data_IF_201945775460
#
_entry.id   IF_201945775460
#
_cell.length_a   1.000
_cell.length_b   1.000
_cell.length_c   1.000
_cell.angle_alpha   90.00
_cell.angle_beta   90.00
_cell.angle_gamma   90.00
#
_symmetry.space_group_name_H-M   'P 1'
#
loop_
_entity.id
_entity.type
_entity.pdbx_description
1 polymer ?
#
# COMPACT_ATOMS: atom_id res chain seq x y z
N UNK A 1 16.85 -17.25 -19.36
CA UNK A 1 16.52 -16.01 -18.91
C UNK A 1 17.44 -15.43 -17.84
N UNK A 2 17.67 -14.13 -18.22
CA UNK A 2 18.89 -13.32 -17.63
C UNK A 2 18.41 -13.27 -16.45
N UNK A 3 19.17 -13.61 -15.08
CA UNK A 3 19.31 -13.68 -14.28
C UNK A 3 19.44 -12.12 -13.46
N UNK A 4 18.37 -11.29 -13.22
CA UNK A 4 18.81 -9.74 -12.88
C UNK A 4 18.38 -9.72 -11.45
N UNK A 5 20.25 -10.37 -10.67
CA UNK A 5 20.04 -9.99 -9.71
C UNK A 5 19.82 -8.82 -8.95
N UNK A 6 19.04 -8.81 -7.75
CA UNK A 6 18.58 -7.69 -6.81
C UNK A 6 19.91 -6.93 -6.51
N UNK A 7 20.11 -5.63 -6.95
CA UNK A 7 21.02 -5.12 -6.00
C UNK A 7 20.94 -4.41 -5.09
N UNK A 8 21.87 -4.54 -4.45
CA UNK A 8 22.00 -3.65 -2.75
C UNK A 8 20.98 -2.15 -2.46
N UNK A 9 21.45 -1.57 -3.58
CA UNK A 9 20.41 0.17 -3.96
C UNK A 9 18.91 -0.85 -4.03
N UNK A 10 18.55 -1.74 -4.65
CA UNK A 10 17.43 -1.98 -5.19
C UNK A 10 16.58 -2.50 -3.72
N UNK A 11 17.70 -3.21 -3.30
CA UNK A 11 17.36 -4.00 -1.43
C UNK A 11 16.65 -3.25 -0.56
N UNK A 12 17.63 -1.87 -0.71
CA UNK A 12 17.85 -0.77 0.47
C UNK A 12 16.42 -0.11 -0.15
N UNK A 13 16.24 0.41 -1.48
CA UNK A 13 14.90 1.01 -1.39
C UNK A 13 13.69 0.66 -1.32
N UNK A 14 13.77 -0.84 -1.32
CA UNK A 14 12.65 -1.90 -1.74
C UNK A 14 12.33 -2.11 0.19
N UNK A 15 13.40 -1.91 1.15
CA UNK A 15 12.93 -1.81 2.61
C UNK A 15 12.53 -0.45 3.30
N UNK A 16 12.99 0.41 2.22
CA UNK A 16 12.96 2.16 2.72
C UNK A 16 11.06 2.18 2.24
N UNK A 17 10.91 1.79 1.05
CA UNK A 17 9.15 1.99 0.90
C UNK A 17 8.65 1.04 1.29
N UNK A 18 9.05 -0.48 1.31
CA UNK A 18 7.70 -1.15 1.79
C UNK A 18 7.26 -0.93 3.33
N UNK A 19 6.23 -1.06 3.26
CA UNK A 19 4.96 -0.50 4.53
C UNK A 19 5.02 1.28 4.47
N UNK A 20 4.85 1.99 3.20
CA UNK A 20 4.91 3.22 3.15
C UNK A 20 4.00 3.53 2.27
N UNK A 21 3.77 3.01 1.15
CA UNK A 21 3.42 2.72 -0.05
C UNK A 21 3.78 1.49 -0.66
N UNK A 22 2.22 1.51 -1.66
CA UNK A 22 1.26 0.15 -2.10
C UNK A 22 3.02 -0.53 -3.20
N UNK A 23 2.94 -1.74 -3.16
CA UNK A 23 3.54 -2.70 -3.50
C UNK A 23 3.66 -1.93 -5.55
N UNK A 24 2.53 -1.75 -5.94
CA UNK A 24 2.42 -1.53 -7.25
C UNK A 24 3.60 -0.64 -7.54
N UNK A 25 3.25 0.88 -6.44
CA UNK A 25 3.99 2.16 -6.68
C UNK A 25 5.83 1.91 -6.38
N UNK A 26 6.12 0.80 -5.31
CA UNK A 26 7.13 0.14 -5.52
C UNK A 26 7.76 -0.30 -6.68
N UNK A 27 7.32 -1.10 -7.17
CA UNK A 27 7.52 -1.88 -8.54
C UNK A 27 7.66 -0.72 -9.34
N UNK A 28 7.29 0.31 -9.35
CA UNK A 28 7.04 1.44 -10.63
C UNK A 28 8.92 2.17 -10.33
N UNK A 29 8.53 2.30 -9.26
CA UNK A 29 10.06 3.15 -8.61
C UNK A 29 11.08 2.70 -8.68
N UNK A 30 11.57 0.93 -8.73
CA UNK A 30 12.35 0.22 -9.08
C UNK A 30 12.58 -0.57 -10.18
N UNK A 31 11.25 0.12 -10.96
CA UNK A 31 11.33 -0.78 -12.21
C UNK A 31 11.13 -1.64 -12.73
N UNK A 32 10.85 -2.89 -11.55
CA UNK A 32 10.69 -4.34 -11.61
C UNK A 32 9.09 -4.67 -11.52
N UNK A 33 8.74 -6.00 -12.13
CA UNK A 33 7.74 -5.89 -12.17
C UNK A 33 7.13 -6.22 -10.64
N UNK A 34 5.71 -6.03 -10.79
CA UNK A 34 5.48 -6.34 -9.10
C UNK A 34 5.64 -7.38 -8.36
N UNK A 35 5.16 -8.72 -8.92
CA UNK A 35 5.56 -10.45 -8.83
C UNK A 35 6.94 -10.50 -8.10
N UNK A 36 8.12 -9.75 -8.61
CA UNK A 36 8.99 -9.46 -8.54
C UNK A 36 9.56 -9.53 -7.00
N UNK A 37 8.74 -7.93 -6.73
CA UNK A 37 8.88 -7.71 -5.70
C UNK A 37 8.31 -7.66 -4.63
N UNK A 38 7.64 -8.33 -4.95
CA UNK A 38 6.51 -9.35 -3.51
C UNK A 38 7.56 -10.77 -3.47
N UNK A 39 7.73 -11.43 -4.67
CA UNK A 39 9.01 -12.79 -3.83
C UNK A 39 10.10 -12.12 -3.49
N UNK A 40 10.65 -10.72 -3.76
CA UNK A 40 11.60 -10.62 -3.03
C UNK A 40 11.52 -9.53 -1.48
N UNK A 41 10.15 -9.22 -1.45
CA UNK A 41 9.87 -8.57 -0.23
C UNK A 41 9.70 -9.92 0.94
N UNK A 42 9.12 -10.85 0.31
CA UNK A 42 8.78 -12.17 1.07
C UNK A 42 10.06 -12.73 1.48
N UNK A 43 11.06 -13.17 0.37
CA UNK A 43 12.21 -13.67 0.71
C UNK A 43 13.17 -12.71 1.88
N UNK A 44 12.81 -11.31 1.91
CA UNK A 44 13.24 -10.54 2.88
C UNK A 44 12.45 -10.41 4.44
N UNK A 45 11.95 -11.19 4.53
CA UNK A 45 10.88 -10.84 5.52
C UNK A 45 10.33 -9.34 5.82
N UNK A 46 9.98 -8.78 4.57
CA UNK A 46 9.82 -7.16 4.70
C UNK A 46 8.27 -7.46 4.86
N UNK A 47 7.57 -6.30 5.63
CA UNK A 47 5.95 -6.33 5.77
C UNK A 47 5.43 -5.39 4.47
N UNK A 48 5.35 -5.80 3.39
CA UNK A 48 3.88 -5.28 2.52
C UNK A 48 3.12 -4.66 2.89
N UNK A 49 2.78 -4.86 3.78
CA UNK A 49 1.33 -4.73 4.41
C UNK A 49 0.94 -3.21 4.86
N UNK A 50 0.79 -2.34 3.82
CA UNK A 50 0.06 -1.28 3.89
C UNK A 50 -0.61 -1.19 4.93
N UNK A 51 -0.66 -0.64 5.90
CA UNK A 51 -1.47 -0.48 7.00
C UNK A 51 -2.62 0.62 6.70
N UNK A 52 -3.57 0.25 6.53
CA UNK A 52 -5.06 0.78 6.13
C UNK A 52 -5.47 1.41 6.52
N UNK A 53 -4.60 3.17 6.95
CA UNK A 53 -5.27 3.62 7.62
C UNK A 53 -6.61 4.20 7.15
N UNK A 54 -7.33 3.75 7.47
CA UNK A 54 -8.55 4.85 8.17
C UNK A 54 -9.13 6.19 7.34
N UNK A 55 -9.24 6.04 6.02
CA UNK A 55 -9.02 6.31 4.84
C UNK A 55 -11.13 6.45 4.64
N UNK A 56 -12.03 6.81 5.47
CA UNK A 56 -13.27 6.67 5.13
C UNK A 56 -14.14 5.94 5.71
N UNK A 57 -14.31 5.51 6.76
CA UNK A 57 -15.77 4.63 7.03
C UNK A 57 -16.71 6.59 6.78
N UNK A 58 -17.47 6.19 5.16
CA UNK A 58 -18.54 7.06 5.06
C UNK A 58 -19.37 7.50 6.55
N UNK A 59 -19.68 8.06 7.44
CA UNK A 59 -20.49 8.43 8.39
C UNK A 59 -21.45 8.00 8.24
N UNK A 60 -22.32 7.14 8.86
CA UNK A 60 -23.45 7.02 8.78
C UNK A 60 -24.00 8.24 9.56
N UNK A 61 -24.44 9.58 9.15
CA UNK A 61 -25.05 10.60 9.24
C UNK A 61 -26.63 10.61 8.30
N UNK A 62 -27.00 9.45 8.64
CA UNK A 62 -28.38 9.85 8.73
C UNK A 62 -29.02 11.70 9.63
N UNK A 63 -29.16 12.24 8.58
CA UNK A 63 -29.07 13.49 9.40
C UNK A 63 -30.03 14.10 10.12
N UNK A 64 -30.29 15.12 10.91
CA UNK A 64 -31.12 15.39 12.03
C UNK A 64 -32.74 15.31 10.78
N UNK A 65 -33.96 14.36 11.03
CA UNK A 65 -35.23 14.88 10.85
C UNK A 65 -35.61 15.73 11.81
N UNK A 66 -35.33 17.18 11.86
CA UNK A 66 -35.84 18.31 12.58
C UNK A 66 -36.89 18.39 11.43
N UNK A 67 -38.06 17.99 11.42
CA UNK A 67 -39.50 18.57 10.95
C UNK A 67 -40.74 18.79 12.13
N UNK A 68 -40.42 20.00 12.99
CA UNK A 68 -41.70 20.35 13.46
C UNK A 68 -42.89 20.71 13.35
N UNK A 69 -43.55 19.97 12.79
CA UNK A 69 -45.17 20.20 12.58
C UNK A 69 -46.32 20.04 13.30
N UNK A 70 -45.90 21.21 14.25
CA UNK A 70 -46.99 21.94 14.81
C UNK A 70 -47.79 22.54 14.18
N UNK A 71 -48.89 22.37 14.15
CA UNK A 71 -50.51 23.17 13.73
C UNK A 71 -51.65 22.21 13.85
#
# INVERSE_FOLDING_TARGET
MPNRLWTHSEIDKLKSLAGTIPTAQIASEIGRPTSGVIMKAFELKLSLKLKPNQARSPANDPGPAGMDLTI
#
